data_IF_395528084334
#
_entry.id   IF_395528084334
#
_cell.length_a   1.000
_cell.length_b   1.000
_cell.length_c   1.000
_cell.angle_alpha   90.00
_cell.angle_beta   90.00
_cell.angle_gamma   90.00
#
_symmetry.space_group_name_H-M   'P 1'
#
loop_
_entity.id
_entity.type
_entity.pdbx_description
1 polymer ?
#
# COMPACT_ATOMS: atom_id res chain seq x y z
N UNK A 1 5.80 -43.72 -9.94
CA UNK A 1 6.79 -42.94 -9.37
C UNK A 1 7.29 -41.96 -9.34
N UNK A 2 7.00 -40.21 -9.07
CA UNK A 2 8.06 -39.46 -8.75
C UNK A 2 8.50 -38.44 -10.15
N UNK A 3 8.10 -36.82 -9.75
CA UNK A 3 8.63 -35.96 -10.46
C UNK A 3 9.85 -35.45 -10.96
N UNK A 4 10.09 -34.66 -11.93
CA UNK A 4 11.41 -33.78 -12.02
C UNK A 4 10.67 -32.09 -12.14
N UNK A 5 10.83 -31.70 -10.88
CA UNK A 5 10.80 -29.88 -11.12
C UNK A 5 11.46 -29.25 -12.08
N UNK A 6 11.66 -28.94 -13.15
CA UNK A 6 12.26 -28.22 -13.71
C UNK A 6 11.91 -26.99 -13.50
N UNK A 7 12.66 -26.41 -12.45
CA UNK A 7 13.34 -25.10 -12.09
C UNK A 7 13.97 -24.15 -13.42
N UNK A 8 12.84 -23.68 -13.88
CA UNK A 8 12.86 -22.32 -14.75
C UNK A 8 12.99 -21.26 -14.03
N UNK A 9 14.51 -20.80 -13.66
CA UNK A 9 14.85 -19.78 -12.98
C UNK A 9 14.73 -18.62 -14.16
N UNK A 10 13.74 -18.03 -13.63
CA UNK A 10 13.85 -17.11 -14.70
C UNK A 10 14.13 -15.84 -14.15
N UNK A 11 15.53 -15.42 -15.31
CA UNK A 11 16.33 -14.28 -14.72
C UNK A 11 15.63 -12.91 -14.64
N UNK A 12 16.11 -12.70 -13.14
CA UNK A 12 15.25 -11.43 -13.16
C UNK A 12 15.88 -9.96 -14.00
N UNK A 13 14.77 -9.78 -14.51
CA UNK A 13 14.83 -8.19 -15.62
C UNK A 13 14.85 -7.72 -14.27
N UNK A 14 16.32 -6.74 -13.61
CA UNK A 14 16.64 -5.86 -12.99
C UNK A 14 15.79 -4.90 -14.09
N UNK A 15 14.42 -4.13 -14.28
CA UNK A 15 14.14 -2.89 -14.36
C UNK A 15 15.01 -2.43 -13.32
N UNK A 16 15.70 -1.34 -13.78
CA UNK A 16 16.12 -0.16 -12.79
C UNK A 16 14.94 0.86 -13.88
N UNK A 17 14.03 0.63 -12.89
CA UNK A 17 13.22 2.01 -12.75
C UNK A 17 14.10 3.33 -12.49
N UNK A 18 14.09 3.89 -13.98
CA UNK A 18 14.47 5.59 -13.15
C UNK A 18 13.21 6.09 -12.22
N UNK A 19 13.49 5.99 -11.31
CA UNK A 19 13.11 6.87 -10.16
C UNK A 19 13.51 8.47 -10.59
N UNK A 20 13.13 8.70 -11.76
CA UNK A 20 12.74 9.92 -12.08
C UNK A 20 12.13 10.93 -10.91
N UNK A 21 12.44 12.04 -10.34
CA UNK A 21 11.86 13.10 -9.37
C UNK A 21 10.52 13.05 -9.13
N UNK A 22 9.60 12.20 -9.92
CA UNK A 22 8.07 12.67 -9.54
C UNK A 22 7.92 11.21 -8.36
N UNK A 23 7.40 11.74 -6.94
CA UNK A 23 6.38 11.02 -5.77
C UNK A 23 5.64 10.58 -6.52
N UNK A 24 5.60 9.12 -5.66
CA UNK A 24 4.25 7.94 -6.49
C UNK A 24 3.33 8.61 -6.33
N UNK A 25 2.43 8.41 -7.65
CA UNK A 25 0.96 8.76 -7.67
C UNK A 25 -0.17 8.40 -6.44
N UNK A 26 -1.04 9.60 -6.94
CA UNK A 26 -2.51 8.93 -5.53
C UNK A 26 -3.19 7.85 -6.21
N UNK A 27 -3.50 7.87 -8.01
CA UNK A 27 -3.77 6.89 -8.76
C UNK A 27 -3.40 5.24 -8.60
N UNK A 28 -1.64 5.61 -8.28
CA UNK A 28 -1.00 4.49 -8.00
C UNK A 28 -0.95 3.59 -6.99
N UNK A 29 -1.34 3.92 -6.36
CA UNK A 29 -1.21 3.37 -4.64
C UNK A 29 -2.55 3.05 -4.60
N UNK A 30 -3.73 4.17 -5.01
CA UNK A 30 -4.75 3.38 -4.97
C UNK A 30 -5.58 2.31 -5.47
N UNK A 31 -4.58 1.89 -6.57
CA UNK A 31 -4.75 0.56 -7.47
C UNK A 31 -4.53 -0.34 -6.18
N UNK A 32 -3.56 -0.35 -5.56
CA UNK A 32 -2.95 -1.55 -5.07
C UNK A 32 -3.35 -1.56 -3.56
N UNK A 33 -4.60 -0.26 -2.94
CA UNK A 33 -5.23 -0.56 -2.14
C UNK A 33 -6.56 -1.18 -2.41
N UNK A 34 -7.37 -1.39 -3.72
CA UNK A 34 -8.08 -2.17 -3.98
C UNK A 34 -8.04 -3.30 -3.84
N UNK A 35 -6.77 -3.54 -4.25
CA UNK A 35 -6.93 -5.18 -3.95
C UNK A 35 -6.49 -5.70 -2.45
N UNK A 36 -6.29 -4.54 -1.29
CA UNK A 36 -6.67 -5.08 0.31
C UNK A 36 -7.64 -5.38 0.63
N UNK A 37 -7.97 -6.46 1.47
CA UNK A 37 -9.47 -6.63 2.12
C UNK A 37 -9.65 -5.87 3.52
N UNK A 38 -10.89 -5.19 2.71
CA UNK A 38 -11.42 -4.44 3.81
C UNK A 38 -10.83 -2.76 3.21
N UNK A 39 -10.17 -2.69 2.36
CA UNK A 39 -10.31 -1.68 1.78
C UNK A 39 -10.82 -1.22 0.06
N UNK A 40 -12.17 -2.10 0.10
CA UNK A 40 -12.46 -2.27 -1.02
C UNK A 40 -13.24 -0.57 -1.36
N UNK A 41 -13.62 -0.14 -2.94
CA UNK A 41 -13.75 0.94 -3.47
C UNK A 41 -15.22 1.26 -2.68
N UNK A 42 -15.11 2.81 -1.75
CA UNK A 42 -16.19 2.81 -1.10
C UNK A 42 -16.48 2.79 0.52
N UNK A 43 -15.51 1.73 1.39
CA UNK A 43 -15.46 1.22 1.88
C UNK A 43 -14.88 2.47 3.26
N UNK A 44 -15.48 2.56 4.81
CA UNK A 44 -14.70 3.69 5.25
C UNK A 44 -13.14 3.79 5.09
N UNK A 45 -12.31 2.64 5.03
CA UNK A 45 -11.07 2.93 4.88
C UNK A 45 -10.57 3.12 3.69
N UNK A 46 -11.74 2.93 2.62
CA UNK A 46 -10.96 3.33 1.29
C UNK A 46 -10.98 5.00 1.24
N UNK A 47 -12.26 5.65 2.21
CA UNK A 47 -11.82 7.01 2.14
C UNK A 47 -11.18 7.58 2.62
N UNK A 48 -10.65 6.89 4.07
CA UNK A 48 -9.79 7.04 4.89
C UNK A 48 -8.65 7.51 4.22
N UNK A 49 -8.06 6.39 3.28
CA UNK A 49 -6.69 6.14 2.89
C UNK A 49 -6.47 7.10 1.92
N UNK A 50 -7.71 7.24 0.78
CA UNK A 50 -7.67 8.45 -0.25
C UNK A 50 -7.16 9.84 0.35
N UNK A 51 -7.82 10.14 1.51
CA UNK A 51 -7.47 11.43 2.06
C UNK A 51 -5.80 11.51 2.91
N UNK A 52 -5.44 10.36 3.61
CA UNK A 52 -4.29 10.20 4.12
C UNK A 52 -3.04 10.26 2.83
N UNK A 53 -3.74 9.45 1.82
CA UNK A 53 -2.06 9.95 0.71
C UNK A 53 -2.36 10.85 -0.26
N UNK A 54 -3.15 12.30 0.43
CA UNK A 54 -2.94 13.24 -0.34
C UNK A 54 -1.76 13.71 0.53
N UNK A 55 -1.00 13.41 1.23
CA UNK A 55 0.59 13.61 2.15
C UNK A 55 1.34 12.39 1.13
N UNK A 56 2.43 12.87 0.65
CA UNK A 56 3.37 12.15 0.02
C UNK A 56 4.42 11.50 0.16
N UNK A 57 5.04 11.93 2.00
CA UNK A 57 5.46 10.73 2.90
C UNK A 57 4.64 9.59 3.03
N UNK A 58 3.47 9.76 3.44
CA UNK A 58 2.58 8.95 3.63
C UNK A 58 2.75 7.63 2.45
N UNK A 59 2.60 8.23 0.83
CA UNK A 59 2.35 7.64 -0.22
C UNK A 59 3.55 6.39 -0.40
N UNK A 60 5.07 7.70 -0.18
CA UNK A 60 6.09 6.68 -0.48
C UNK A 60 6.45 5.61 0.09
N UNK A 61 5.61 6.18 1.83
CA UNK A 61 6.26 4.87 3.00
C UNK A 61 5.49 3.88 2.59
N UNK A 62 4.20 3.86 2.15
CA UNK A 62 3.19 2.67 1.79
C UNK A 62 4.13 2.10 0.45
N UNK A 63 4.56 2.92 -0.35
CA UNK A 63 5.04 2.28 -1.76
C UNK A 63 6.36 1.49 -1.77
N UNK A 64 7.25 1.16 -0.21
CA UNK A 64 8.26 0.75 -0.21
C UNK A 64 7.65 -0.40 0.55
N UNK A 65 6.68 -0.64 0.98
CA UNK A 65 6.10 -1.53 1.49
C UNK A 65 5.62 -2.67 0.50
N UNK A 66 6.45 -4.24 0.54
CA UNK A 66 6.23 -4.93 -0.38
C UNK A 66 5.24 -6.00 0.14
N UNK A 67 5.31 -6.41 1.71
CA UNK A 67 4.19 -7.63 1.80
C UNK A 67 2.73 -6.65 2.55
N UNK A 68 1.54 -7.30 1.19
CA UNK A 68 -0.19 -7.25 1.68
C UNK A 68 0.05 -6.94 3.18
N UNK A 69 0.20 -7.36 3.65
CA UNK A 69 -0.26 -7.59 5.41
C UNK A 69 0.08 -6.24 5.97
N UNK A 70 1.86 -6.43 5.96
CA UNK A 70 2.28 -4.92 6.05
C UNK A 70 1.84 -3.36 5.60
N UNK A 71 1.30 -3.21 4.65
CA UNK A 71 0.36 -2.49 3.72
C UNK A 71 -0.87 -2.17 4.39
N UNK A 72 -1.71 -3.34 4.44
CA UNK A 72 -3.01 -3.04 5.50
C UNK A 72 -3.05 -3.03 6.65
N UNK A 73 -1.88 -3.15 7.62
CA UNK A 73 -1.75 -2.52 8.81
C UNK A 73 -1.63 -1.57 8.94
N UNK A 74 -0.63 -0.83 8.32
CA UNK A 74 -0.03 0.73 8.26
C UNK A 74 -1.46 1.12 8.10
N UNK A 75 -2.37 1.05 7.36
CA UNK A 75 -3.61 1.78 6.87
C UNK A 75 -4.50 1.38 8.29
N UNK A 76 -4.41 0.64 8.64
CA UNK A 76 -5.61 0.10 9.77
C UNK A 76 -5.21 0.64 11.21
N UNK A 77 -3.49 1.00 11.08
CA UNK A 77 -2.61 1.70 12.35
C UNK A 77 -2.74 2.82 11.84
N UNK A 78 -2.73 3.69 10.81
CA UNK A 78 -3.39 5.36 10.36
C UNK A 78 -4.50 5.66 10.92
N UNK A 79 -5.53 4.70 10.06
CA UNK A 79 -6.71 5.30 10.88
C UNK A 79 -7.39 5.36 12.63
N UNK A 80 -7.21 4.17 13.26
CA UNK A 80 -7.04 4.14 14.56
C UNK A 80 -6.08 5.56 15.26
N UNK A 81 -5.44 6.00 14.92
CA UNK A 81 -4.37 7.15 15.15
C UNK A 81 -5.19 8.41 15.12
N UNK A 82 -6.20 8.19 13.94
CA UNK A 82 -6.95 9.42 13.89
C UNK A 82 -8.45 9.35 14.57
N UNK A 83 -8.61 8.25 14.74
CA UNK A 83 -9.68 8.36 16.03
C UNK A 83 -9.63 8.70 17.22
N UNK A 84 -8.38 8.47 17.43
CA UNK A 84 -8.21 8.66 19.27
C UNK A 84 -7.85 10.32 19.44
N UNK A 85 -7.50 10.80 17.96
CA UNK A 85 -7.10 12.54 18.31
C UNK A 85 -8.70 12.84 18.65
N UNK A 86 -9.71 12.39 17.98
CA UNK A 86 -10.96 12.91 18.41
C UNK A 86 -11.42 12.89 19.83
N UNK A 87 -10.92 12.13 20.24
CA UNK A 87 -11.72 11.73 21.73
C UNK A 87 -11.32 13.09 22.78
N UNK A 88 -10.44 13.67 22.41
CA UNK A 88 -10.12 15.46 23.36
C UNK A 88 -10.91 15.74 23.65
N UNK A 89 -11.76 16.19 25.01
CA UNK A 89 -12.49 17.30 24.60
C UNK A 89 -12.07 18.34 25.53
N UNK A 90 -11.56 19.78 24.27
CA UNK A 90 -11.26 20.84 24.69
C UNK A 90 -11.91 20.91 26.15
#
# INVERSE_FOLDING_TARGET
MRRLHKVVKSRSTTSSVHISSQGTSIAEVMEVVATLPGAEKGSQLWWFVTEMFCSQDKREMFFIMTDPDLKLQFLILNQKRLEIRCDDPT
#
